data_IF_499225033449
#
_entry.id   IF_499225033449
#
_cell.length_a   1.000
_cell.length_b   1.000
_cell.length_c   1.000
_cell.angle_alpha   90.00
_cell.angle_beta   90.00
_cell.angle_gamma   90.00
#
_symmetry.space_group_name_H-M   'P 1'
#
loop_
_entity.id
_entity.type
_entity.pdbx_description
1 polymer ?
#
# COMPACT_ATOMS: atom_id res chain seq x y z
N UNK A 1 -43.27 5.24 14.90
CA UNK A 1 -42.68 4.90 13.62
C UNK A 1 -41.17 4.84 14.92
N UNK A 2 -40.74 3.76 14.36
CA UNK A 2 -39.55 2.98 15.43
C UNK A 2 -38.50 3.38 14.73
N UNK A 3 -37.87 4.42 14.62
CA UNK A 3 -36.23 4.36 14.72
C UNK A 3 -34.83 3.63 15.18
N UNK A 4 -34.90 2.48 14.98
CA UNK A 4 -33.68 1.52 15.54
C UNK A 4 -33.03 2.23 15.01
N UNK A 5 -31.94 2.58 15.49
CA UNK A 5 -30.44 3.01 15.57
C UNK A 5 -29.84 1.57 15.44
N UNK A 6 -29.01 1.40 14.39
CA UNK A 6 -28.56 0.18 14.07
C UNK A 6 -27.09 0.92 14.50
N UNK A 7 -26.65 0.05 15.50
CA UNK A 7 -24.99 0.84 16.80
C UNK A 7 -24.15 -0.31 16.07
N UNK A 8 -23.60 0.29 15.67
CA UNK A 8 -22.06 -0.04 15.62
C UNK A 8 -21.43 -1.52 14.76
N UNK A 9 -21.99 -2.50 14.53
CA UNK A 9 -21.21 -3.54 13.92
C UNK A 9 -20.26 -3.23 12.44
N UNK A 10 -20.37 -2.02 12.25
CA UNK A 10 -19.30 -1.76 10.90
C UNK A 10 -18.23 -1.29 11.44
N UNK A 11 -17.51 -1.59 12.23
CA UNK A 11 -16.10 -0.72 12.90
C UNK A 11 -15.18 -1.56 12.93
N UNK A 12 -15.27 -3.32 12.68
CA UNK A 12 -14.20 -4.12 12.10
C UNK A 12 -14.08 -4.52 10.96
N UNK A 13 -12.96 -4.40 10.48
CA UNK A 13 -12.51 -5.13 9.45
C UNK A 13 -13.42 -6.19 8.58
N UNK A 14 -14.26 -6.48 7.79
CA UNK A 14 -14.31 -7.51 7.67
C UNK A 14 -14.01 -8.93 7.56
N UNK A 15 -14.35 -9.82 8.58
CA UNK A 15 -14.42 -11.35 8.00
C UNK A 15 -13.88 -11.96 6.40
N UNK A 16 -14.07 -12.73 6.42
CA UNK A 16 -13.48 -13.55 5.02
C UNK A 16 -15.09 -13.94 5.18
N UNK A 17 -16.04 -14.55 5.47
CA UNK A 17 -17.37 -14.67 5.49
C UNK A 17 -18.35 -13.00 4.85
N UNK A 18 -17.81 -12.18 5.30
CA UNK A 18 -18.34 -11.04 4.91
C UNK A 18 -18.06 -10.83 3.27
N UNK A 19 -16.36 -10.69 3.25
CA UNK A 19 -15.92 -10.35 1.94
C UNK A 19 -16.53 -11.42 0.98
N UNK A 20 -16.68 -12.51 1.45
CA UNK A 20 -17.64 -13.81 0.18
C UNK A 20 -18.97 -13.45 0.00
N UNK A 21 -19.82 -12.94 1.26
CA UNK A 21 -21.11 -11.96 0.90
C UNK A 21 -21.13 -10.79 -0.14
N UNK A 22 -19.67 -9.96 -0.44
CA UNK A 22 -19.71 -8.94 -1.47
C UNK A 22 -19.73 -9.35 -2.86
N UNK A 23 -19.78 -11.26 -3.32
CA UNK A 23 -19.64 -11.97 -4.39
C UNK A 23 -18.01 -11.74 -5.00
N UNK A 24 -17.21 -12.26 -4.06
CA UNK A 24 -15.69 -12.91 -4.56
C UNK A 24 -16.46 -14.52 -4.41
N UNK A 25 -15.75 -15.01 -5.66
CA UNK A 25 -16.27 -16.53 -5.68
C UNK A 25 -15.06 -17.22 -4.95
N UNK A 26 -15.46 -17.78 -4.14
CA UNK A 26 -15.19 -18.88 -3.09
C UNK A 26 -14.46 -19.71 -3.07
N UNK A 27 -14.48 -20.31 -4.61
CA UNK A 27 -13.95 -21.92 -5.45
C UNK A 27 -12.69 -21.12 -5.94
N UNK A 28 -12.40 -20.04 -6.18
CA UNK A 28 -11.05 -19.42 -6.14
C UNK A 28 -9.74 -19.00 -5.41
N UNK A 29 -10.77 -17.75 -4.41
CA UNK A 29 -10.00 -17.90 -3.35
C UNK A 29 -9.63 -18.88 -2.55
N UNK A 30 -10.31 -19.84 -1.94
CA UNK A 30 -10.01 -21.24 -1.78
C UNK A 30 -8.57 -22.36 -2.37
N UNK A 31 -8.62 -21.74 -3.59
CA UNK A 31 -8.32 -22.65 -4.46
C UNK A 31 -6.40 -21.67 -4.36
N UNK A 32 -6.30 -20.51 -3.97
CA UNK A 32 -5.34 -19.60 -4.31
C UNK A 32 -4.82 -20.12 -2.92
N UNK A 33 -5.58 -20.28 -2.12
CA UNK A 33 -4.71 -20.50 -0.24
C UNK A 33 -4.29 -21.54 0.06
N UNK A 34 -4.68 -22.53 -0.67
CA UNK A 34 -4.86 -23.92 -0.92
C UNK A 34 -3.61 -24.15 -1.59
N UNK A 35 -3.03 -23.67 -3.22
CA UNK A 35 -1.84 -23.45 -3.82
C UNK A 35 -0.97 -22.87 -2.99
N UNK A 36 -1.04 -21.78 -2.38
CA UNK A 36 0.23 -20.76 -2.00
C UNK A 36 0.70 -21.73 -0.73
N UNK A 37 -0.37 -22.37 -0.15
CA UNK A 37 0.05 -23.05 1.40
C UNK A 37 0.57 -24.64 1.18
N UNK A 38 0.19 -25.06 0.41
CA UNK A 38 1.15 -26.23 -0.38
C UNK A 38 2.43 -26.06 -1.06
N UNK A 39 2.38 -25.24 -1.89
CA UNK A 39 3.50 -24.82 -3.22
C UNK A 39 4.04 -23.99 -2.91
N UNK A 40 3.76 -22.50 -2.50
CA UNK A 40 4.45 -21.59 -2.56
C UNK A 40 5.32 -21.52 -0.73
N UNK A 41 4.13 -21.30 0.62
CA UNK A 41 4.69 -21.44 1.83
C UNK A 41 6.08 -22.06 2.02
N UNK A 42 6.19 -23.99 1.10
CA UNK A 42 7.34 -24.51 1.80
C UNK A 42 8.37 -24.21 0.87
N UNK A 43 8.23 -23.58 -0.26
CA UNK A 43 9.51 -23.49 -0.88
C UNK A 43 10.05 -22.18 -0.66
N UNK A 44 9.15 -21.21 0.16
CA UNK A 44 9.61 -19.79 0.71
C UNK A 44 10.20 -20.40 1.96
N UNK A 45 9.54 -20.81 2.89
CA UNK A 45 10.05 -21.56 3.90
C UNK A 45 11.84 -22.38 4.06
N UNK A 46 12.77 -22.34 2.85
CA UNK A 46 13.64 -22.76 2.43
C UNK A 46 14.83 -21.02 2.65
N UNK A 47 14.94 -20.68 3.89
CA UNK A 47 15.75 -19.37 3.33
C UNK A 47 15.83 -18.79 2.42
N UNK A 48 15.23 -17.30 2.34
CA UNK A 48 15.47 -16.63 2.13
C UNK A 48 16.38 -15.65 2.53
N UNK A 49 17.32 -15.58 2.41
CA UNK A 49 18.66 -14.82 3.12
C UNK A 49 18.07 -13.79 2.64
N UNK A 50 17.94 -13.28 3.77
CA UNK A 50 17.81 -11.32 3.53
C UNK A 50 18.11 -11.20 2.69
N UNK A 51 17.70 -9.94 1.77
CA UNK A 51 17.99 -9.15 0.88
C UNK A 51 18.92 -8.45 1.27
N UNK A 52 20.53 -8.20 1.25
CA UNK A 52 21.31 -7.42 2.02
C UNK A 52 21.02 -6.18 1.72
N UNK A 53 21.21 -5.68 2.52
CA UNK A 53 21.09 -3.90 2.64
C UNK A 53 21.79 -3.75 1.47
N UNK A 54 20.82 -2.57 0.20
CA UNK A 54 21.19 -1.70 -0.95
C UNK A 54 22.99 -1.80 -0.73
N UNK A 55 23.63 -1.95 -1.35
CA UNK A 55 24.89 -1.31 -1.30
C UNK A 55 25.18 0.32 -1.45
N UNK A 56 25.21 1.06 -0.86
CA UNK A 56 25.25 2.55 -0.99
C UNK A 56 24.74 3.00 -0.37
N UNK A 57 24.22 4.59 -0.41
CA UNK A 57 23.40 5.87 0.41
C UNK A 57 22.05 5.52 -0.28
N UNK A 58 20.98 5.62 0.69
CA UNK A 58 19.76 5.27 0.78
C UNK A 58 19.21 6.38 -0.16
N UNK A 59 18.21 6.02 -0.86
CA UNK A 59 17.59 6.86 -2.21
C UNK A 59 16.49 7.79 -1.19
N UNK A 60 16.38 8.70 -2.04
CA UNK A 60 15.65 9.89 -0.97
C UNK A 60 14.19 10.01 -2.17
N UNK A 61 13.43 9.33 -1.46
CA UNK A 61 11.91 9.37 -1.92
C UNK A 61 11.19 11.15 -1.79
N UNK A 62 11.09 11.43 -2.93
CA UNK A 62 10.43 13.06 -2.80
C UNK A 62 8.95 12.84 -3.25
N UNK A 63 8.14 14.17 -2.77
CA UNK A 63 7.05 14.43 -3.05
C UNK A 63 7.15 14.76 -4.32
N UNK A 64 6.06 14.20 -5.33
CA UNK A 64 5.60 13.71 -6.60
C UNK A 64 5.86 15.29 -7.34
N UNK A 65 5.32 16.37 -6.47
CA UNK A 65 4.81 17.89 -6.49
C UNK A 65 6.72 18.06 -7.29
N UNK A 66 7.71 18.12 -6.21
CA UNK A 66 8.68 18.26 -6.15
C UNK A 66 9.83 17.65 -7.30
N UNK A 67 9.05 16.61 -7.88
CA UNK A 67 9.94 15.50 -8.82
C UNK A 67 10.47 16.18 -9.99
N UNK A 68 11.63 16.22 -10.43
CA UNK A 68 12.27 17.31 -11.53
C UNK A 68 11.59 16.80 -12.75
N UNK A 69 11.18 17.16 -14.13
CA UNK A 69 10.75 16.90 -15.20
C UNK A 69 11.43 15.11 -15.76
N UNK A 70 12.78 15.53 -15.58
CA UNK A 70 13.83 14.22 -15.72
C UNK A 70 13.40 13.23 -15.44
N UNK A 71 13.51 12.81 -13.55
CA UNK A 71 13.12 12.18 -13.39
C UNK A 71 11.51 11.68 -13.25
N UNK A 72 10.78 12.39 -13.44
CA UNK A 72 9.00 12.16 -14.28
C UNK A 72 9.18 11.05 -15.27
N UNK A 73 9.90 11.98 -15.96
CA UNK A 73 10.21 10.95 -17.70
C UNK A 73 10.76 9.72 -17.24
N UNK A 74 11.58 9.64 -16.63
CA UNK A 74 12.81 8.39 -16.10
C UNK A 74 11.89 7.68 -15.51
N UNK A 75 10.85 7.50 -14.34
CA UNK A 75 9.74 6.81 -14.01
C UNK A 75 8.77 6.41 -14.66
N UNK A 76 8.12 7.04 -15.48
CA UNK A 76 7.64 6.79 -16.83
C UNK A 76 8.01 5.49 -17.97
N UNK A 77 9.04 5.87 -18.32
CA UNK A 77 10.27 4.95 -19.14
C UNK A 77 10.79 3.60 -18.34
N UNK A 78 10.90 3.74 -17.08
CA UNK A 78 11.27 2.48 -16.12
C UNK A 78 9.90 1.55 -16.11
N UNK A 79 8.55 2.08 -15.99
CA UNK A 79 7.73 1.84 -15.67
C UNK A 79 6.93 0.68 -17.27
N UNK A 80 7.28 1.75 -18.37
CA UNK A 80 7.02 1.05 -19.79
C UNK A 80 7.58 0.11 -19.90
N UNK A 81 8.97 -0.25 -19.28
CA UNK A 81 10.51 -1.29 -19.75
C UNK A 81 9.96 -2.09 -18.77
N UNK A 82 9.38 -2.10 -17.52
CA UNK A 82 9.12 -2.94 -17.02
C UNK A 82 7.55 -3.99 -17.45
N UNK A 83 6.62 -3.23 -18.21
CA UNK A 83 5.60 -3.82 -18.78
C UNK A 83 6.05 -4.10 -20.10
N UNK A 84 6.88 -4.04 -20.40
CA UNK A 84 7.61 -4.86 -21.85
C UNK A 84 8.16 -6.17 -21.50
N UNK A 85 9.17 -6.02 -20.21
CA UNK A 85 9.59 -7.27 -19.34
C UNK A 85 8.70 -8.11 -18.65
N UNK A 86 7.55 -8.09 -18.44
CA UNK A 86 6.67 -8.97 -18.14
C UNK A 86 6.25 -8.91 -16.72
N UNK A 87 7.81 -8.26 -16.10
CA UNK A 87 7.94 -7.83 -14.60
C UNK A 87 7.18 -6.80 -13.92
N UNK A 88 6.19 -6.09 -14.59
CA UNK A 88 5.28 -5.44 -14.13
C UNK A 88 3.82 -6.19 -13.39
N UNK A 89 3.84 -7.05 -14.51
CA UNK A 89 2.24 -7.88 -14.38
C UNK A 89 2.54 -8.75 -13.20
N UNK A 90 4.07 -9.22 -13.25
CA UNK A 90 4.41 -10.66 -11.95
C UNK A 90 3.90 -9.49 -10.44
N UNK A 91 4.73 -8.20 -10.70
CA UNK A 91 4.26 -7.34 -9.54
C UNK A 91 2.90 -6.75 -9.32
N UNK A 92 2.41 -6.57 -10.26
CA UNK A 92 0.54 -7.00 -9.90
C UNK A 92 0.10 -7.89 -9.10
N UNK A 93 0.44 -9.40 -9.71
CA UNK A 93 0.32 -10.88 -9.23
C UNK A 93 0.67 -10.97 -7.92
N UNK A 94 1.40 -10.31 -7.40
CA UNK A 94 1.63 -10.50 -5.44
C UNK A 94 0.39 -9.63 -5.13
N UNK A 95 0.33 -8.22 -5.27
CA UNK A 95 -1.04 -7.84 -4.78
C UNK A 95 -2.54 -8.40 -5.22
N UNK A 96 -2.22 -9.17 -6.38
CA UNK A 96 -3.45 -10.15 -6.75
C UNK A 96 -4.11 -11.09 -5.76
N UNK A 97 -2.78 -11.66 -5.68
CA UNK A 97 -2.54 -13.33 -4.35
C UNK A 97 -3.39 -12.22 -2.97
N UNK A 98 -4.48 -12.37 -2.67
CA UNK A 98 -5.50 -12.47 -1.51
C UNK A 98 -4.74 -13.15 -0.70
N UNK A 99 -4.14 -14.59 -0.64
CA UNK A 99 -3.64 -15.06 0.38
C UNK A 99 -2.50 -14.84 1.19
N UNK A 100 -1.30 -13.76 0.70
CA UNK A 100 -0.89 -12.57 1.53
C UNK A 100 -1.43 -12.06 2.99
N UNK A 101 -2.39 -12.08 2.80
CA UNK A 101 -3.35 -11.26 3.83
C UNK A 101 -2.65 -10.33 4.26
N UNK A 102 -2.61 -9.21 3.38
CA UNK A 102 -2.09 -7.61 3.44
C UNK A 102 -3.67 -6.49 3.67
N UNK A 103 -4.58 -6.51 4.05
CA UNK A 103 -5.74 -6.09 3.69
C UNK A 103 -6.35 -6.39 5.30
N UNK A 104 -7.20 -5.11 6.07
CA UNK A 104 -7.60 -5.41 7.17
C UNK A 104 -9.44 -5.95 6.62
N UNK A 105 -9.49 -5.77 5.79
CA UNK A 105 -10.95 -6.15 4.75
C UNK A 105 -10.53 -8.11 4.68
N UNK A 106 -9.43 -8.89 4.94
CA UNK A 106 -9.22 -10.08 5.00
C UNK A 106 -9.56 -10.84 6.52
N UNK A 107 -9.61 -9.41 7.57
CA UNK A 107 -9.70 -9.96 8.94
C UNK A 107 -8.77 -9.18 9.98
N UNK A 108 -8.35 -9.34 10.82
CA UNK A 108 -6.84 -9.05 11.81
C UNK A 108 -5.49 -9.15 11.49
N UNK A 109 -5.47 -10.26 10.78
CA UNK A 109 -4.07 -10.71 10.17
C UNK A 109 -3.75 -9.38 9.35
N UNK A 110 -4.50 -9.41 8.52
CA UNK A 110 -4.53 -8.18 6.64
C UNK A 110 -4.74 -7.21 7.60
N UNK A 111 -5.48 -6.19 8.94
CA UNK A 111 -4.79 -5.35 9.33
C UNK A 111 -3.45 -5.41 9.60
N UNK A 112 -2.81 -5.98 10.46
CA UNK A 112 -1.58 -5.82 11.06
C UNK A 112 -0.66 -5.69 10.09
N UNK A 113 -0.77 -6.77 9.20
CA UNK A 113 0.00 -7.07 7.93
C UNK A 113 0.40 -5.48 6.76
N UNK A 114 -1.05 -5.09 6.67
CA UNK A 114 -1.24 -3.94 6.01
C UNK A 114 -0.02 -3.15 5.39
N UNK A 115 0.62 -2.55 6.87
CA UNK A 115 2.13 -1.15 6.82
C UNK A 115 3.17 -2.40 6.18
N UNK A 116 3.96 -3.05 6.90
CA UNK A 116 4.97 -3.72 6.72
C UNK A 116 4.48 -4.93 5.13
N UNK A 117 3.48 -5.32 5.09
CA UNK A 117 3.40 -5.83 3.76
C UNK A 117 3.28 -4.84 2.47
N UNK A 118 2.85 -3.51 2.09
CA UNK A 118 2.77 -2.50 1.65
C UNK A 118 4.21 -2.27 1.45
N UNK A 119 4.78 -2.02 2.60
CA UNK A 119 6.32 -1.22 2.67
C UNK A 119 7.27 -2.37 1.82
N UNK A 120 6.87 -3.58 2.28
CA UNK A 120 8.17 -4.45 1.39
C UNK A 120 8.42 -4.64 -0.07
N UNK A 121 6.58 -4.57 -0.17
CA UNK A 121 6.31 -4.46 -1.54
C UNK A 121 6.53 -3.30 -2.86
N UNK A 122 6.67 -1.82 -1.97
CA UNK A 122 6.95 -0.86 -2.61
C UNK A 122 8.62 -0.70 -2.38
N UNK A 123 9.18 -1.51 -1.95
CA UNK A 123 10.65 -1.79 -1.93
C UNK A 123 11.26 -2.98 -3.05
N UNK A 124 10.66 -4.01 -3.21
CA UNK A 124 10.37 -4.62 -4.65
C UNK A 124 9.73 -3.93 -5.58
N UNK A 125 9.18 -3.05 -6.06
CA UNK A 125 8.81 -1.69 -7.21
C UNK A 125 10.20 -1.46 -7.37
N UNK A 126 10.89 -0.94 -6.15
CA UNK A 126 11.84 0.39 -6.58
C UNK A 126 12.88 -0.24 -6.89
N UNK A 127 13.72 -1.34 -6.03
CA UNK A 127 14.67 -2.63 -7.21
C UNK A 127 14.39 -2.34 -8.49
N UNK A 128 13.36 -2.94 -8.98
CA UNK A 128 12.87 -2.80 -10.10
C UNK A 128 13.05 -1.33 -11.10
N UNK A 129 12.25 -0.64 -10.67
CA UNK A 129 12.87 0.73 -10.99
C UNK A 129 14.03 1.07 -11.33
N UNK A 130 14.58 1.16 -10.21
CA UNK A 130 16.16 0.90 -10.50
C UNK A 130 16.99 0.36 -11.29
N UNK A 131 16.83 -0.66 -11.46
CA UNK A 131 17.42 -1.91 -12.26
C UNK A 131 17.09 -1.80 -13.61
N UNK A 132 15.91 -0.82 -14.18
CA UNK A 132 15.54 -0.57 -15.41
C UNK A 132 16.34 0.67 -15.89
N UNK A 133 15.83 1.67 -14.92
CA UNK A 133 16.43 2.95 -14.83
C UNK A 133 18.20 2.76 -15.34
N UNK A 134 18.85 2.07 -14.37
CA UNK A 134 20.24 1.60 -14.81
C UNK A 134 20.92 1.30 -16.10
N UNK A 135 19.74 0.54 -16.92
CA UNK A 135 19.63 0.64 -18.15
C UNK A 135 19.72 1.11 -19.15
N UNK A 136 18.56 2.33 -18.73
CA UNK A 136 18.00 3.25 -19.74
C UNK A 136 19.01 4.93 -19.72
N UNK A 137 19.50 4.77 -18.57
CA UNK A 137 20.00 5.92 -18.12
C UNK A 137 21.63 5.56 -17.61
N UNK A 138 22.39 4.75 -18.41
CA UNK A 138 23.49 4.62 -17.99
C UNK A 138 24.50 5.86 -17.81
N UNK A 139 25.05 5.80 -16.56
CA UNK A 139 25.66 7.00 -15.95
C UNK A 139 24.68 8.40 -14.89
N UNK A 140 23.58 7.80 -15.15
CA UNK A 140 23.23 8.42 -13.89
C UNK A 140 23.50 8.22 -12.80
N UNK A 141 23.68 10.01 -12.50
CA UNK A 141 24.33 10.14 -10.88
C UNK A 141 23.08 9.91 -9.94
N UNK A 142 22.06 9.92 -9.72
CA UNK A 142 21.30 9.29 -9.08
C UNK A 142 19.96 8.47 -9.61
N UNK A 143 20.24 7.54 -8.70
CA UNK A 143 19.25 6.36 -8.69
C UNK A 143 17.81 7.07 -8.73
N UNK A 144 16.61 6.56 -9.14
CA UNK A 144 15.60 6.56 -9.08
C UNK A 144 14.51 6.43 -7.98
N UNK A 145 13.70 6.70 -7.42
CA UNK A 145 13.07 6.45 -6.25
C UNK A 145 11.82 6.46 -6.47
N UNK A 146 11.25 5.41 -5.59
CA UNK A 146 9.59 6.45 -5.65
C UNK A 146 9.06 7.04 -5.22
N UNK A 147 8.12 8.03 -5.70
CA UNK A 147 7.85 9.47 -5.33
C UNK A 147 6.32 8.85 -4.50
N UNK A 148 6.46 9.78 -3.36
CA UNK A 148 4.81 9.82 -2.81
C UNK A 148 3.95 10.94 -3.30
N UNK A 149 2.80 10.65 -3.10
CA UNK A 149 1.57 12.03 -3.82
C UNK A 149 0.75 12.07 -2.03
N UNK A 150 1.38 12.88 -1.77
CA UNK A 150 0.82 13.55 -0.15
C UNK A 150 -1.09 13.88 -0.59
N UNK A 151 -1.74 13.08 -0.02
CA UNK A 151 -3.08 12.89 -0.72
C UNK A 151 -4.36 13.94 -0.55
N UNK A 152 -3.38 15.39 0.01
CA UNK A 152 -3.90 16.84 0.13
C UNK A 152 -3.52 17.43 -0.96
N UNK A 153 -2.45 17.25 -1.67
CA UNK A 153 -2.18 17.42 -3.40
C UNK A 153 -2.84 17.05 -4.15
N UNK A 154 -2.68 18.24 -5.29
CA UNK A 154 -3.59 17.41 -6.95
C UNK A 154 -3.07 16.50 -7.10
N UNK A 155 -3.97 15.26 -8.26
CA UNK A 155 -3.57 14.23 -8.64
C UNK A 155 -1.86 14.84 -9.49
N UNK A 156 -1.06 13.96 -9.37
CA UNK A 156 0.05 13.54 -10.12
C UNK A 156 -0.39 14.27 -11.59
N UNK A 157 -0.18 15.56 -12.26
CA UNK A 157 -0.35 15.83 -13.80
C UNK A 157 0.44 15.15 -14.68
N UNK A 158 1.75 14.68 -14.32
CA UNK A 158 2.62 14.02 -14.94
C UNK A 158 2.29 12.45 -15.58
N UNK A 159 1.24 12.09 -14.28
CA UNK A 159 0.53 10.59 -14.86
C UNK A 159 -0.95 10.80 -15.41
N UNK A 160 -1.41 12.03 -15.87
CA UNK A 160 -2.62 12.33 -16.39
C UNK A 160 -2.36 10.90 -17.59
N UNK A 161 -3.22 10.52 -18.20
CA UNK A 161 -3.61 9.66 -19.26
C UNK A 161 -2.63 7.84 -19.50
N UNK A 162 -1.47 8.22 -18.28
CA UNK A 162 -0.78 7.15 -18.17
C UNK A 162 -1.10 5.72 -17.46
N UNK A 163 -1.12 4.75 -18.18
CA UNK A 163 -1.36 3.82 -18.12
C UNK A 163 -0.99 2.43 -19.28
N UNK A 164 0.36 2.00 -18.96
CA UNK A 164 0.74 1.48 -19.67
C UNK A 164 0.82 -0.03 -19.62
N UNK A 165 0.13 -0.69 -18.64
CA UNK A 165 -0.17 -1.53 -18.30
C UNK A 165 -1.51 -2.48 -18.70
N UNK A 166 -2.10 -3.53 -19.24
CA UNK A 166 -3.26 -4.17 -19.17
C UNK A 166 -3.77 -4.50 -18.09
N UNK A 167 -5.11 -4.59 -17.84
CA UNK A 167 -5.80 -5.30 -16.62
C UNK A 167 -5.50 -6.58 -16.88
N UNK A 168 -4.91 -7.30 -15.40
CA UNK A 168 -4.46 -8.81 -15.81
C UNK A 168 -5.56 -9.51 -15.89
N UNK A 169 -6.91 -8.73 -15.15
CA UNK A 169 -8.49 -9.47 -15.26
C UNK A 169 -9.24 -9.70 -16.37
N UNK A 170 -8.86 -8.92 -17.48
CA UNK A 170 -9.41 -8.39 -18.62
C UNK A 170 -8.76 -8.79 -19.81
N UNK A 171 -7.72 -8.36 -19.55
CA UNK A 171 -5.93 -8.11 -20.88
C UNK A 171 -6.49 -7.39 -21.65
N UNK A 172 -7.29 -6.57 -21.10
CA UNK A 172 -7.56 -5.08 -21.95
C UNK A 172 -7.37 -3.99 -21.14
N UNK A 173 -7.33 -2.52 -21.95
CA UNK A 173 -6.64 -1.45 -21.54
C UNK A 173 -7.62 -1.11 -20.05
N UNK A 174 -6.87 -0.60 -18.74
CA UNK A 174 -7.57 -0.55 -17.68
C UNK A 174 -8.64 0.69 -18.23
N UNK A 175 -9.84 0.75 -17.47
CA UNK A 175 -10.63 1.77 -16.81
C UNK A 175 -10.24 2.92 -16.81
N UNK A 176 -10.55 4.34 -17.56
CA UNK A 176 -9.93 5.63 -17.14
C UNK A 176 -10.57 6.16 -15.44
N UNK A 177 -8.94 6.67 -14.90
CA UNK A 177 -9.23 7.42 -13.78
C UNK A 177 -10.33 8.52 -13.41
N UNK A 178 -10.89 8.56 -12.52
CA UNK A 178 -12.31 9.58 -12.26
C UNK A 178 -11.60 10.93 -11.82
N UNK A 179 -10.85 10.74 -11.12
CA UNK A 179 -10.23 11.55 -10.04
C UNK A 179 -11.31 12.76 -9.29
N UNK A 180 -12.33 12.59 -8.93
CA UNK A 180 -13.73 12.71 -9.12
C UNK A 180 -13.88 12.85 -7.57
N UNK A 181 -14.92 13.55 -6.30
CA UNK A 181 -15.43 13.66 -5.65
C UNK A 181 -16.93 13.59 -5.89
N UNK A 182 -17.66 12.69 -4.69
CA UNK A 182 -17.46 11.80 -4.37
C UNK A 182 -16.55 10.44 -4.28
N UNK A 183 -16.18 10.01 -3.66
CA UNK A 183 -15.60 9.74 -2.30
C UNK A 183 -14.95 11.12 -2.15
N UNK A 184 -14.47 11.67 -1.42
CA UNK A 184 -13.42 12.89 -0.81
C UNK A 184 -11.94 12.24 -0.89
N UNK A 185 -10.65 12.15 -1.10
CA UNK A 185 -9.39 11.95 -0.39
C UNK A 185 -9.05 13.10 0.57
N UNK A 186 -8.16 12.37 1.65
CA UNK A 186 -7.95 13.03 2.31
C UNK A 186 -7.50 14.70 2.24
N UNK A 187 -7.60 15.19 2.95
CA UNK A 187 -7.37 16.73 3.15
C UNK A 187 -6.92 17.08 4.43
N UNK A 188 -5.42 17.61 4.60
CA UNK A 188 -4.19 18.06 5.78
C UNK A 188 -4.80 17.96 7.14
N UNK A 189 -6.35 18.06 7.24
CA UNK A 189 -6.88 17.92 8.67
C UNK A 189 -7.13 16.75 9.08
N UNK A 190 -7.39 15.85 7.61
CA UNK A 190 -7.69 13.93 7.98
C UNK A 190 -5.92 13.37 8.27
N UNK A 191 -5.44 13.72 7.68
CA UNK A 191 -4.04 13.27 7.65
C UNK A 191 -3.13 13.73 8.84
N UNK A 192 -3.36 14.98 9.29
CA UNK A 192 -3.42 15.39 11.05
C UNK A 192 -4.02 14.23 12.33
N UNK A 193 -5.30 14.15 11.30
CA UNK A 193 -5.78 12.82 12.43
C UNK A 193 -5.47 11.74 12.67
N UNK A 194 -5.10 11.60 11.45
CA UNK A 194 -4.66 10.12 11.36
C UNK A 194 -3.36 9.59 11.65
N UNK A 195 -2.18 11.00 11.94
CA UNK A 195 -0.88 10.87 12.44
C UNK A 195 -0.97 11.02 14.05
N UNK A 196 -1.89 11.65 14.20
CA UNK A 196 -1.52 12.60 15.73
C UNK A 196 -2.40 12.46 16.45
N UNK A 197 -3.90 12.30 16.42
CA UNK A 197 -4.71 12.23 16.74
C UNK A 197 -5.70 10.75 16.95
N UNK A 198 -5.31 10.37 15.87
CA UNK A 198 -6.02 8.81 16.08
C UNK A 198 -5.92 7.71 16.83
N UNK A 199 -4.43 7.63 17.67
CA UNK A 199 -4.30 6.99 18.81
C UNK A 199 -4.43 7.29 20.42
N UNK A 200 -5.39 8.43 19.84
CA UNK A 200 -6.09 8.95 21.18
C UNK A 200 -7.71 8.66 21.25
N UNK A 201 -8.49 8.61 20.06
CA UNK A 201 -10.09 8.94 20.27
C UNK A 201 -10.43 7.78 19.32
N UNK A 202 -11.47 7.12 20.92
CA UNK A 202 -12.73 6.53 20.53
C UNK A 202 -13.18 6.12 18.89
N UNK A 203 -12.61 4.77 18.63
CA UNK A 203 -13.38 4.36 16.88
C UNK A 203 -13.97 2.76 17.47
N UNK A 204 -14.01 2.30 18.92
CA UNK A 204 -14.57 1.04 19.47
C UNK A 204 -13.84 0.20 19.60
N UNK A 205 -12.23 0.86 19.27
CA UNK A 205 -11.25 0.13 19.77
C UNK A 205 -10.33 0.47 21.24
N UNK A 206 -11.04 0.83 22.15
CA UNK A 206 -10.24 1.00 23.17
C UNK A 206 -9.41 0.24 24.12
N UNK A 207 -9.67 -0.74 23.31
CA UNK A 207 -8.94 -2.16 24.18
C UNK A 207 -7.44 -2.79 22.99
N UNK A 208 -7.77 -2.21 22.39
CA UNK A 208 -6.49 -2.25 20.97
C UNK A 208 -5.64 -1.79 21.48
N UNK A 209 -4.25 -2.24 21.14
CA UNK A 209 -2.45 -1.25 21.11
C UNK A 209 -3.16 -0.19 19.85
N UNK A 210 -1.58 0.76 19.68
CA UNK A 210 -1.95 2.20 19.35
C UNK A 210 -1.52 1.75 17.50
N UNK A 211 -0.72 0.55 17.67
CA UNK A 211 -0.55 -0.09 16.11
C UNK A 211 -1.32 -0.05 15.26
N UNK A 212 -2.08 -1.07 16.24
CA UNK A 212 -3.83 -1.51 15.64
C UNK A 212 -4.73 -0.26 15.22
N UNK A 213 -4.84 0.60 15.94
CA UNK A 213 -5.94 1.89 15.72
C UNK A 213 -5.34 2.83 14.78
N UNK A 214 -4.02 2.93 14.71
CA UNK A 214 -3.39 3.73 13.77
C UNK A 214 -3.33 3.10 12.42
N UNK A 215 -3.15 1.56 12.16
CA UNK A 215 -3.44 1.18 10.93
C UNK A 215 -4.84 1.11 10.30
N UNK A 216 -5.99 1.13 11.42
CA UNK A 216 -6.82 0.91 11.14
C UNK A 216 -7.48 2.28 10.42
N UNK A 217 -6.98 3.06 10.93
CA UNK A 217 -7.22 4.42 10.14
C UNK A 217 -6.57 4.79 8.89
N UNK A 218 -5.21 4.60 8.97
CA UNK A 218 -4.86 4.71 7.84
C UNK A 218 -5.40 3.92 6.52
N UNK A 219 -5.65 3.31 7.02
CA UNK A 219 -6.65 1.91 5.32
C UNK A 219 -7.63 2.45 5.17
N UNK A 220 -7.95 3.13 6.19
CA UNK A 220 -9.25 3.89 6.08
C UNK A 220 -10.72 3.55 6.38
N UNK A 221 -10.68 2.75 7.74
CA UNK A 221 -11.48 2.69 8.89
C UNK A 221 -12.07 3.38 9.41
N UNK A 222 -11.40 4.48 10.04
CA UNK A 222 -11.43 5.71 10.78
C UNK A 222 -12.98 6.66 10.85
N UNK A 223 -12.97 7.36 12.06
CA UNK A 223 -14.41 8.18 11.90
C UNK A 223 -13.10 9.34 12.81
N UNK A 224 -13.92 10.65 11.99
CA UNK A 224 -13.41 11.89 12.71
C UNK A 224 -14.12 12.15 14.11
N UNK A 225 -13.67 13.12 14.74
CA UNK A 225 -14.62 13.31 16.39
C UNK A 225 -15.48 13.72 15.87
N UNK A 226 -15.83 13.93 14.87
CA UNK A 226 -17.50 14.41 14.57
C UNK A 226 -18.26 12.98 14.36
N UNK A 227 -17.88 11.36 14.10
CA UNK A 227 -18.42 10.72 13.84
C UNK A 227 -18.60 10.14 12.20
N UNK A 228 -17.81 11.38 11.41
CA UNK A 228 -18.22 11.45 10.27
C UNK A 228 -16.98 10.35 9.58
N UNK A 229 -16.63 9.85 8.41
CA UNK A 229 -15.78 8.54 7.86
C UNK A 229 -14.79 9.23 7.32
N UNK A 230 -13.63 9.09 7.89
CA UNK A 230 -12.32 9.53 8.08
C UNK A 230 -11.96 9.43 6.06
N UNK A 231 -11.81 10.09 5.44
CA UNK A 231 -10.79 9.97 4.31
C UNK A 231 -9.12 9.59 4.28
N UNK A 232 -9.09 8.68 4.15
CA UNK A 232 -7.63 8.06 4.12
C UNK A 232 -7.01 7.38 3.29
N UNK A 233 -6.77 5.84 3.08
CA UNK A 233 -5.94 5.41 1.89
C UNK A 233 -6.90 4.09 1.05
N UNK A 234 -8.11 3.67 1.38
CA UNK A 234 -9.69 3.47 0.89
C UNK A 234 -10.24 4.37 -0.03
N UNK A 235 -10.50 5.80 0.79
CA UNK A 235 -10.89 6.85 -0.58
C UNK A 235 -9.87 7.47 -1.12
N UNK A 236 -8.39 7.30 -1.41
CA UNK A 236 -7.49 7.49 -2.10
C UNK A 236 -8.01 6.61 -3.33
N UNK A 237 -7.73 5.39 -3.49
CA UNK A 237 -8.11 4.78 -4.54
C UNK A 237 -9.63 4.81 -5.01
N UNK A 238 -10.75 4.92 -3.96
CA UNK A 238 -12.12 5.19 -4.40
C UNK A 238 -12.48 6.65 -5.21
N UNK A 239 -11.50 7.60 -5.38
CA UNK A 239 -11.52 9.44 -5.69
C UNK A 239 -10.90 9.20 -6.59
N UNK A 240 -9.64 8.34 -7.25
CA UNK A 240 -9.43 7.83 -8.35
C UNK A 240 -9.80 7.14 -9.09
N UNK A 241 -10.69 6.46 -8.71
CA UNK A 241 -11.23 5.28 -9.62
C UNK A 241 -10.40 4.87 -10.45
N UNK A 242 -11.20 4.21 -11.39
CA UNK A 242 -10.92 3.33 -12.70
C UNK A 242 -10.48 1.89 -11.99
N UNK A 243 -9.70 1.41 -12.55
CA UNK A 243 -8.42 0.24 -12.10
C UNK A 243 -7.93 0.76 -10.79
N UNK A 244 -7.64 1.43 -9.65
CA UNK A 244 -7.63 1.64 -8.38
C UNK A 244 -8.75 1.64 -7.58
N UNK A 245 -9.92 1.19 -7.90
CA UNK A 245 -11.07 0.86 -7.25
C UNK A 245 -11.21 -0.47 -7.38
N UNK A 246 -10.18 -1.36 -7.73
CA UNK A 246 -10.34 -2.82 -8.07
C UNK A 246 -8.84 -3.04 -7.11
N UNK A 247 -9.29 -3.48 -5.67
CA UNK A 247 -8.52 -3.89 -5.08
C UNK A 247 -7.28 -4.60 -5.20
N UNK A 248 -7.53 -5.57 -6.03
CA UNK A 248 -6.86 -7.11 -6.28
C UNK A 248 -5.86 -6.01 -7.53
N UNK A 249 -6.24 -5.61 -8.63
CA UNK A 249 -5.64 -5.21 -9.21
C UNK A 249 -4.89 -3.77 -9.52
N UNK A 250 -5.43 -3.09 -8.36
CA UNK A 250 -4.86 -1.69 -8.50
C UNK A 250 -3.48 -1.45 -8.59
N UNK A 251 -2.83 -1.96 -8.40
CA UNK A 251 -1.05 -1.69 -8.67
C UNK A 251 -0.92 -1.49 -10.60
N UNK A 252 -1.87 -2.25 -10.98
CA UNK A 252 -1.78 -1.90 -12.37
C UNK A 252 -1.92 -0.12 -12.73
N UNK A 253 -2.40 0.61 -12.54
CA UNK A 253 -2.03 2.25 -12.43
C UNK A 253 -1.07 2.04 -11.43
N UNK A 254 0.01 3.42 -12.54
CA UNK A 254 0.94 3.26 -11.89
C UNK A 254 0.87 4.28 -10.54
N UNK A 255 -0.34 5.23 -10.04
CA UNK A 255 -0.19 6.25 -9.37
C UNK A 255 -0.48 5.41 -8.12
N UNK A 256 -0.65 3.95 -7.53
CA UNK A 256 -0.47 3.02 -6.92
C UNK A 256 0.14 3.42 -6.18
N UNK A 257 1.96 3.05 -6.74
CA UNK A 257 2.94 3.34 -5.67
C UNK A 257 3.25 4.69 -5.19
N UNK A 258 2.67 5.73 -5.75
CA UNK A 258 2.63 6.65 -5.45
C UNK A 258 1.94 7.09 -4.18
N UNK A 259 0.54 6.24 -3.88
CA UNK A 259 -0.19 6.19 -3.52
C UNK A 259 0.30 5.65 -1.98
N UNK A 260 0.83 4.40 -2.14
CA UNK A 260 1.25 3.85 -1.26
C UNK A 260 2.24 3.91 -0.46
N UNK A 261 3.41 5.13 -1.53
CA UNK A 261 4.59 5.65 -0.79
C UNK A 261 3.75 7.26 0.44
N UNK A 262 2.75 7.40 -0.06
CA UNK A 262 2.70 8.53 0.91
C UNK A 262 2.00 7.66 2.40
N UNK A 263 1.25 6.31 2.08
CA UNK A 263 0.94 5.48 2.95
C UNK A 263 1.84 5.05 4.08
N UNK A 264 3.42 4.60 3.37
CA UNK A 264 4.31 4.10 4.08
C UNK A 264 5.60 5.50 4.33
N UNK A 265 5.28 6.78 3.75
CA UNK A 265 5.34 7.88 4.22
C UNK A 265 5.15 8.96 5.56
N UNK A 266 3.84 8.20 5.94
CA UNK A 266 2.74 8.76 6.93
C UNK A 266 2.85 7.68 8.39
N UNK A 267 3.30 6.65 8.07
CA UNK A 267 3.59 5.16 9.15
C UNK A 267 5.06 5.67 9.26
N UNK A 268 6.13 5.74 8.69
CA UNK A 268 7.25 6.56 9.04
C UNK A 268 7.39 7.78 10.12
N UNK A 269 6.45 8.68 9.65
CA UNK A 269 6.71 10.15 10.59
C UNK A 269 5.49 9.40 11.75
N UNK A 270 4.39 8.26 11.50
CA UNK A 270 3.86 8.18 13.43
C UNK A 270 4.92 7.27 13.59
N UNK A 271 5.94 5.88 12.76
CA UNK A 271 6.68 5.60 14.01
C UNK A 271 7.85 6.58 14.78
N UNK A 272 8.15 7.68 14.65
CA UNK A 272 9.13 8.58 15.23
C UNK A 272 8.69 9.16 16.71
N UNK A 273 7.28 9.14 16.66
CA UNK A 273 6.98 8.86 18.07
C UNK A 273 6.45 8.33 18.82
N UNK A 274 6.22 7.11 18.24
CA UNK A 274 5.41 5.51 18.81
C UNK A 274 6.16 4.68 17.97
N UNK A 275 7.40 4.62 18.60
CA UNK A 275 8.71 3.38 18.22
C UNK A 275 8.56 2.31 18.98
N UNK A 276 7.90 1.96 19.79
CA UNK A 276 7.39 0.76 20.69
C UNK A 276 6.38 0.36 20.52
N UNK A 277 5.47 0.72 19.38
CA UNK A 277 3.98 0.13 18.74
C UNK A 277 4.69 -1.06 17.97
N UNK A 278 3.48 -2.12 18.40
CA UNK A 278 4.32 -3.12 17.07
C UNK A 278 2.28 -3.88 16.26
N UNK A 279 2.54 -4.50 15.35
CA UNK A 279 1.44 -4.95 15.41
C UNK A 279 0.98 -6.51 16.51
N UNK A 280 -0.09 -7.11 16.28
CA UNK A 280 -0.10 -7.99 17.01
C UNK A 280 0.26 -9.32 16.58
N UNK A 281 0.92 -9.68 16.19
CA UNK A 281 1.76 -10.82 14.66
C UNK A 281 2.41 -11.59 15.57
N UNK A 282 2.45 -12.74 15.40
CA UNK A 282 3.17 -13.72 16.21
C UNK A 282 3.65 -15.33 15.09
N UNK A 283 4.63 -15.78 15.18
CA UNK A 283 4.89 -16.81 14.37
C UNK A 283 5.08 -16.55 12.84
N UNK A 284 4.64 -17.49 11.74
CA UNK A 284 4.33 -17.00 10.52
C UNK A 284 3.77 -15.88 9.82
N UNK A 285 2.88 -15.54 10.87
CA UNK A 285 2.03 -14.00 10.46
C UNK A 285 2.92 -12.84 10.31
N UNK A 286 3.90 -13.00 11.07
CA UNK A 286 5.43 -11.58 11.01
C UNK A 286 6.13 -11.94 9.73
N UNK A 287 5.65 -12.81 8.88
CA UNK A 287 6.62 -12.88 7.97
C UNK A 287 5.67 -12.47 6.49
N UNK A 288 6.66 -11.84 6.12
CA UNK A 288 5.91 -11.02 4.39
C UNK A 288 6.04 -11.86 3.72
N UNK A 289 5.45 -12.77 3.04
CA UNK A 289 5.24 -13.36 1.85
C UNK A 289 4.62 -12.40 0.50
N UNK A 290 5.50 -12.53 -0.74
CA UNK A 290 6.49 -13.96 -0.65
C UNK A 290 7.68 -14.03 -0.45
N UNK A 291 8.62 -12.45 0.17
CA UNK A 291 9.63 -12.20 0.36
C UNK A 291 10.03 -12.65 0.85
N UNK A 292 9.50 -13.45 2.18
CA UNK A 292 10.13 -14.15 3.42
C UNK A 292 10.82 -13.25 4.95
N UNK A 293 11.00 -11.65 4.60
CA UNK A 293 11.55 -10.38 5.66
C UNK A 293 10.27 -11.17 6.63
N UNK A 294 10.65 -10.69 8.16
CA UNK A 294 9.84 -10.62 8.77
C UNK A 294 9.14 -9.00 9.23
N UNK A 295 8.15 -8.29 9.78
CA UNK A 295 7.94 -7.52 9.77
C UNK A 295 9.33 -6.74 10.35
N UNK A 296 9.88 -7.58 11.79
CA UNK A 296 11.29 -6.42 11.83
C UNK A 296 12.10 -6.10 11.44
N UNK A 297 12.45 -6.66 10.19
CA UNK A 297 13.29 -6.63 9.12
C UNK A 297 13.13 -5.09 8.49
N UNK A 298 11.21 -4.94 8.83
CA UNK A 298 11.09 -3.98 8.12
C UNK A 298 10.60 -2.65 8.41
N UNK A 299 11.07 -2.45 10.10
CA UNK A 299 10.92 -1.33 10.81
C UNK A 299 11.53 0.15 10.39
N UNK A 300 12.60 -0.46 9.74
CA UNK A 300 13.68 0.77 9.56
C UNK A 300 13.94 1.40 7.81
N UNK A 301 13.42 2.52 7.37
CA UNK A 301 13.71 2.55 6.24
C UNK A 301 15.05 2.90 5.53
N UNK A 302 16.14 3.42 6.40
CA UNK A 302 17.62 3.48 6.06
C UNK A 302 18.07 1.95 5.75
N UNK A 303 17.67 0.71 6.47
CA UNK A 303 18.01 -0.27 5.81
C UNK A 303 17.59 -1.06 4.85
N UNK A 304 16.29 0.07 4.51
CA UNK A 304 15.73 -1.41 3.22
C UNK A 304 16.04 0.01 2.29
N UNK A 305 17.32 0.82 2.49
CA UNK A 305 17.99 1.39 1.39
C UNK A 305 17.29 3.01 1.56
N UNK A 306 16.25 3.61 1.73
CA UNK A 306 15.77 4.82 1.32
C UNK A 306 15.13 5.71 2.37
N UNK A 307 14.63 6.75 2.10
CA UNK A 307 14.48 7.62 3.40
C UNK A 307 13.76 8.53 2.58
N UNK A 308 12.91 9.61 3.61
CA UNK A 308 11.88 10.74 2.86
C UNK A 308 12.40 12.17 2.86
N UNK A 309 12.28 12.65 1.99
CA UNK A 309 12.76 14.39 1.92
C UNK A 309 12.06 14.83 2.81
N UNK A 310 11.13 14.66 3.54
CA UNK A 310 10.34 15.35 4.31
C UNK A 310 9.63 14.07 5.65
N UNK A 311 9.71 14.81 6.66
CA UNK A 311 9.26 13.87 7.66
C UNK A 311 8.05 14.97 8.58
N UNK A 312 7.65 16.03 7.83
CA UNK A 312 6.72 16.68 8.15
C UNK A 312 5.44 16.34 7.75
N UNK A 313 4.04 16.46 8.47
CA UNK A 313 2.57 16.68 7.59
C UNK A 313 3.01 17.52 6.53
#
# INVERSE_FOLDING_TARGET
MDHSHETGEHLHPKTFDEVLALGFPLDKLELLKEVHKKLVKPLLGGAAAFAPKPPGAPVTRQNQADLSPVNQEAFRNAVVRLVEEGKYLELVQFHMDMSHDMHGMMGETGLYRFLGWHRRYLVEFERELQRVDAILRPGATEKLAVPYWRWEDPFPAWLNGFLPANDPGTGTSPPSRKNASPPQKANATDVDIIVNQFSIQNTGLDNENDYTKFTYGIEGWGLRPDGTSLPAHNHGHAWVGGIMNNTMSSPTDPVFWLHHAEVDRLWHIWQQANSSAEPNLSGSDRIMDPWGESYDDLVNTEDLGYVYDSTSL
#
